data_IF_468923875977
#
_entry.id   IF_468923875977
#
_cell.length_a   1.000
_cell.length_b   1.000
_cell.length_c   1.000
_cell.angle_alpha   90.00
_cell.angle_beta   90.00
_cell.angle_gamma   90.00
#
_symmetry.space_group_name_H-M   'P 1'
#
loop_
_entity.id
_entity.type
_entity.pdbx_description
1 polymer ?
#
# COMPACT_ATOMS: atom_id res chain seq x y z
N UNK A 1 -10.69 -29.77 10.90
CA UNK A 1 -9.79 -28.47 10.97
C UNK A 1 -9.73 -27.79 9.49
N UNK A 2 -10.45 -28.03 8.39
CA UNK A 2 -10.32 -27.74 7.17
C UNK A 2 -11.59 -25.97 6.96
N UNK A 3 -12.18 -25.79 7.90
CA UNK A 3 -13.07 -24.75 7.73
C UNK A 3 -12.54 -23.34 8.23
N UNK A 4 -11.21 -23.28 9.00
CA UNK A 4 -10.49 -21.98 9.03
C UNK A 4 -9.71 -21.87 8.54
N UNK A 5 -9.36 -22.62 7.62
CA UNK A 5 -8.19 -21.75 6.18
C UNK A 5 -9.45 -21.05 5.14
N UNK A 6 -10.68 -22.00 5.21
CA UNK A 6 -11.32 -21.05 4.09
C UNK A 6 -12.34 -19.95 4.43
N UNK A 7 -12.17 -19.96 5.99
CA UNK A 7 -12.74 -18.44 6.40
C UNK A 7 -11.71 -17.36 6.46
N UNK A 8 -10.64 -17.81 6.68
CA UNK A 8 -9.44 -16.78 6.74
C UNK A 8 -9.25 -16.69 5.17
N UNK A 9 -9.25 -17.20 4.38
CA UNK A 9 -9.39 -16.56 3.04
C UNK A 9 -9.91 -15.79 2.03
N UNK A 10 -11.46 -16.15 2.59
CA UNK A 10 -13.08 -14.70 2.46
C UNK A 10 -12.43 -14.05 2.96
N UNK A 11 -12.09 -14.20 4.11
CA UNK A 11 -12.21 -12.68 5.09
C UNK A 11 -10.79 -12.36 4.45
N UNK A 12 -10.14 -12.39 4.03
CA UNK A 12 -8.82 -11.70 3.63
C UNK A 12 -9.20 -10.95 2.00
N UNK A 13 -9.92 -11.97 0.95
CA UNK A 13 -10.81 -11.86 -0.18
C UNK A 13 -12.00 -10.65 0.46
N UNK A 14 -12.38 -10.44 1.34
CA UNK A 14 -13.18 -9.27 1.65
C UNK A 14 -12.44 -8.00 1.97
N UNK A 15 -11.34 -8.13 2.76
CA UNK A 15 -10.95 -6.90 2.86
C UNK A 15 -10.19 -6.36 1.90
N UNK A 16 -9.55 -7.21 0.99
CA UNK A 16 -8.62 -7.17 -0.08
C UNK A 16 -9.74 -6.07 -0.90
N UNK A 17 -10.71 -6.69 -1.20
CA UNK A 17 -11.99 -5.89 -2.10
C UNK A 17 -12.58 -5.00 -1.42
N UNK A 18 -12.72 -4.49 -0.03
CA UNK A 18 -13.14 -3.26 0.15
C UNK A 18 -11.84 -2.46 0.11
N UNK A 19 -10.84 -2.47 0.74
CA UNK A 19 -9.50 -1.34 0.20
C UNK A 19 -9.40 -1.03 -1.00
N UNK A 20 -9.82 -1.96 -2.35
CA UNK A 20 -9.71 -1.17 -3.57
C UNK A 20 -11.04 -0.77 -4.02
N UNK A 21 -11.73 -0.82 -3.01
CA UNK A 21 -12.82 0.10 -3.69
C UNK A 21 -12.90 1.61 -2.79
N UNK A 22 -12.20 1.24 -1.72
CA UNK A 22 -11.79 2.56 -1.32
C UNK A 22 -10.57 3.26 -1.70
N UNK A 23 -9.33 2.16 -2.39
CA UNK A 23 -8.68 3.14 -3.28
C UNK A 23 -9.16 3.96 -4.25
N UNK A 24 -10.47 3.23 -5.00
CA UNK A 24 -11.17 3.75 -6.33
C UNK A 24 -12.23 5.13 -5.84
N UNK A 25 -12.61 4.99 -4.64
CA UNK A 25 -13.15 6.27 -4.17
C UNK A 25 -12.02 7.09 -4.05
N UNK A 26 -11.55 7.13 -3.26
CA UNK A 26 -9.94 8.44 -3.22
C UNK A 26 -9.60 8.63 -4.60
N UNK A 27 -9.41 8.17 -5.33
CA UNK A 27 -8.98 8.67 -7.03
C UNK A 27 -10.22 8.97 -7.40
N UNK A 28 -11.70 9.20 -7.20
CA UNK A 28 -12.64 9.88 -7.57
C UNK A 28 -12.41 11.04 -6.55
N UNK A 29 -12.47 10.81 -5.48
CA UNK A 29 -12.70 12.32 -4.44
C UNK A 29 -11.27 13.54 -5.01
N UNK A 30 -9.97 12.53 -4.99
CA UNK A 30 -8.88 13.68 -5.71
C UNK A 30 -9.66 14.55 -7.32
N UNK A 31 -10.02 13.98 -8.08
CA UNK A 31 -10.48 14.42 -9.02
C UNK A 31 -11.18 16.13 -8.39
N UNK A 32 -11.71 16.24 -7.32
CA UNK A 32 -11.94 17.58 -7.40
C UNK A 32 -11.81 18.39 -5.95
N UNK A 33 -10.32 17.67 -5.19
CA UNK A 33 -9.79 17.80 -3.91
C UNK A 33 -8.39 17.65 -3.79
N UNK A 34 -7.74 18.67 -3.16
CA UNK A 34 -6.28 18.39 -3.19
C UNK A 34 -5.87 16.83 -2.63
N UNK A 35 -4.89 15.97 -2.61
CA UNK A 35 -4.28 14.76 -2.75
C UNK A 35 -4.19 14.49 -1.13
N UNK A 36 -3.85 15.72 -0.21
CA UNK A 36 -3.22 15.71 1.01
C UNK A 36 -4.84 16.06 2.24
N UNK A 37 -5.75 16.54 1.57
CA UNK A 37 -7.35 16.72 2.17
C UNK A 37 -7.86 15.61 1.78
N UNK A 38 -7.74 15.26 1.03
CA UNK A 38 -8.03 13.96 1.33
C UNK A 38 -7.44 12.62 1.86
N UNK A 39 -6.47 12.58 2.40
CA UNK A 39 -5.41 11.94 2.82
C UNK A 39 -5.74 12.43 4.37
N UNK A 40 -5.83 13.68 4.77
CA UNK A 40 -6.08 14.20 6.02
C UNK A 40 -7.19 13.56 6.58
N UNK A 41 -8.64 13.99 6.09
CA UNK A 41 -9.54 13.22 5.85
C UNK A 41 -9.51 11.68 6.45
N UNK A 42 -9.14 10.88 5.51
CA UNK A 42 -9.05 9.57 5.60
C UNK A 42 -8.46 9.27 7.22
N UNK A 43 -7.38 10.09 7.43
CA UNK A 43 -7.37 9.68 8.70
C UNK A 43 -7.50 9.94 9.56
N UNK A 44 -8.25 11.17 9.61
CA UNK A 44 -9.19 11.42 10.48
C UNK A 44 -10.18 10.78 11.16
N UNK A 45 -11.20 10.17 10.33
CA UNK A 45 -12.02 9.47 9.79
C UNK A 45 -11.71 7.55 10.68
N UNK A 46 -10.21 7.39 10.23
CA UNK A 46 -9.70 6.37 10.74
C UNK A 46 -9.98 6.44 11.95
N UNK A 47 -9.04 7.47 12.73
CA UNK A 47 -8.54 7.86 13.72
C UNK A 47 -10.21 7.99 14.66
N UNK A 48 -11.12 8.60 14.10
CA UNK A 48 -12.31 8.75 14.80
C UNK A 48 -13.06 7.17 15.33
N UNK A 49 -12.71 6.26 14.23
CA UNK A 49 -13.16 4.86 14.49
C UNK A 49 -12.39 3.98 15.59
N UNK A 50 -10.67 4.35 15.67
CA UNK A 50 -10.33 3.84 16.10
C UNK A 50 -10.78 4.11 17.56
N UNK A 51 -10.82 5.45 18.24
CA UNK A 51 -11.28 5.75 19.07
C UNK A 51 -12.56 5.02 19.20
N UNK A 52 -13.45 4.72 18.89
CA UNK A 52 -14.28 4.10 19.07
C UNK A 52 -14.31 2.63 19.55
N UNK A 53 -13.93 2.04 18.52
CA UNK A 53 -13.39 0.41 18.79
C UNK A 53 -12.61 0.46 20.07
N UNK A 54 -11.66 0.91 20.23
CA UNK A 54 -10.78 1.22 21.70
C UNK A 54 -11.76 1.61 22.52
N UNK A 55 -12.38 2.33 22.80
CA UNK A 55 -13.64 2.62 23.88
C UNK A 55 -14.79 1.80 24.23
N UNK A 56 -15.28 0.46 22.90
CA UNK A 56 -15.99 -0.16 23.18
C UNK A 56 -15.51 -1.43 23.08
N UNK A 57 -14.16 -1.64 22.83
CA UNK A 57 -13.41 -2.97 23.35
C UNK A 57 -12.56 -2.86 24.67
N UNK A 58 -12.31 -1.74 25.02
CA UNK A 58 -11.07 -1.57 26.34
C UNK A 58 -10.12 -2.34 26.55
N UNK A 59 -9.52 -2.16 25.32
CA UNK A 59 -8.25 -3.10 25.58
C UNK A 59 -7.59 -2.24 26.53
N UNK A 60 -6.68 -3.08 27.55
CA UNK A 60 -5.80 -2.46 28.49
C UNK A 60 -5.09 -1.52 27.74
N UNK A 61 -4.04 -0.33 28.46
CA UNK A 61 -3.16 0.73 27.73
C UNK A 61 -1.80 0.21 27.15
N UNK A 62 -1.53 0.67 26.08
CA UNK A 62 -0.40 0.05 25.70
C UNK A 62 1.15 0.46 26.01
N UNK A 63 1.99 -0.27 26.21
CA UNK A 63 3.31 0.13 26.53
C UNK A 63 3.95 1.58 26.07
N UNK A 64 4.47 2.14 26.50
CA UNK A 64 5.71 3.11 25.65
C UNK A 64 6.20 2.70 24.92
N UNK A 65 6.76 1.66 25.16
CA UNK A 65 7.76 0.77 23.73
C UNK A 65 6.59 0.48 22.71
N UNK A 66 5.73 0.03 23.17
CA UNK A 66 4.84 -0.04 22.18
C UNK A 66 4.22 1.54 21.41
N UNK A 67 4.06 2.22 21.95
CA UNK A 67 3.43 3.71 21.42
C UNK A 67 5.05 4.47 20.58
N UNK A 68 5.76 4.19 21.06
CA UNK A 68 6.87 4.71 20.10
C UNK A 68 7.35 3.90 19.24
N UNK A 69 6.88 2.60 19.10
CA UNK A 69 7.05 2.08 17.72
C UNK A 69 6.25 2.47 16.50
N UNK A 70 4.84 2.20 17.42
CA UNK A 70 3.13 2.54 16.01
C UNK A 70 3.43 4.18 15.72
N UNK A 71 3.92 4.93 16.70
CA UNK A 71 4.07 6.69 16.11
C UNK A 71 4.78 6.34 15.17
N UNK A 72 6.51 5.66 15.04
CA UNK A 72 7.34 5.73 14.01
C UNK A 72 6.89 5.34 12.77
N UNK A 73 6.30 3.87 12.93
CA UNK A 73 5.43 2.98 12.29
C UNK A 73 3.73 4.07 11.28
N UNK A 74 3.44 4.46 12.05
CA UNK A 74 2.44 5.94 11.46
C UNK A 74 3.01 7.26 10.69
N UNK A 75 3.84 7.13 10.37
CA UNK A 75 4.68 8.77 9.64
C UNK A 75 5.13 7.56 8.54
N UNK A 76 5.58 6.68 8.73
CA UNK A 76 5.79 5.49 7.63
C UNK A 76 4.17 5.65 6.83
N UNK A 77 3.53 4.85 7.75
CA UNK A 77 1.94 4.90 6.71
C UNK A 77 1.59 5.90 6.00
N UNK A 78 1.82 7.72 6.86
CA UNK A 78 1.38 8.75 6.46
C UNK A 78 2.05 9.10 4.95
N UNK A 79 3.49 8.64 5.17
CA UNK A 79 3.79 9.01 3.99
C UNK A 79 3.44 7.85 2.76
N UNK A 80 3.81 6.41 2.50
CA UNK A 80 2.80 5.96 2.10
C UNK A 80 1.55 6.11 1.34
N UNK A 81 0.66 6.58 2.23
CA UNK A 81 -0.84 6.70 1.59
C UNK A 81 -0.83 8.14 0.90
N UNK A 82 0.38 8.92 1.67
CA UNK A 82 0.24 10.12 0.48
C UNK A 82 0.84 10.12 -0.82
N UNK A 83 1.81 9.57 -0.84
CA UNK A 83 2.42 9.22 -2.29
C UNK A 83 1.86 8.11 -2.88
N UNK A 84 0.73 6.93 -2.34
CA UNK A 84 0.26 6.30 -3.46
C UNK A 84 -1.24 7.05 -3.74
N UNK A 85 -1.49 8.30 -2.97
CA UNK A 85 -2.96 8.67 -4.01
C UNK A 85 -2.30 9.71 -4.46
N UNK A 86 -1.36 10.44 -4.45
CA UNK A 86 -0.48 11.10 -5.19
C UNK A 86 -0.25 10.33 -6.66
N UNK A 87 -0.06 9.23 -6.25
CA UNK A 87 -0.04 8.32 -7.73
C UNK A 87 -1.18 8.15 -8.28
N UNK A 88 -1.81 7.96 -7.65
CA UNK A 88 -3.45 8.31 -8.08
C UNK A 88 -3.89 9.03 -9.13
N UNK A 89 -3.47 9.96 -8.74
CA UNK A 89 -3.97 11.15 -9.25
C UNK A 89 -3.47 11.25 -10.87
N UNK A 90 -1.72 11.28 -10.57
CA UNK A 90 -0.90 11.41 -12.36
C UNK A 90 -0.74 9.77 -12.73
N UNK A 91 -1.56 9.24 -12.39
CA UNK A 91 -1.40 7.18 -13.11
C UNK A 91 -2.75 7.12 -13.51
N UNK A 92 -3.30 6.45 -14.64
CA UNK A 92 -4.35 5.36 -14.61
C UNK A 92 -4.87 4.70 -13.14
N UNK A 93 -5.56 4.35 -13.06
CA UNK A 93 -5.59 3.19 -11.47
C UNK A 93 -4.81 2.13 -11.25
N UNK A 94 -5.07 1.34 -12.62
CA UNK A 94 -4.66 0.30 -12.64
C UNK A 94 -3.18 0.13 -12.70
N UNK A 95 -2.61 0.80 -13.20
CA UNK A 95 -0.99 1.39 -13.21
C UNK A 95 -0.18 1.73 -11.79
N UNK A 96 -1.08 2.90 -11.52
CA UNK A 96 -0.57 3.26 -9.38
C UNK A 96 -0.62 1.91 -9.00
N UNK A 97 -1.77 1.02 -9.10
CA UNK A 97 -1.80 -0.45 -8.62
C UNK A 97 -0.88 -1.12 -8.62
N UNK A 98 -0.77 -1.67 -10.02
CA UNK A 98 0.47 -2.64 -10.64
C UNK A 98 1.90 -2.33 -10.07
N UNK A 99 2.11 -0.82 -10.01
CA UNK A 99 3.32 -0.78 -9.53
C UNK A 99 3.61 -0.59 -8.39
N UNK A 100 2.48 -0.63 -6.73
CA UNK A 100 2.65 -1.31 -5.74
C UNK A 100 3.16 -2.67 -5.73
N UNK A 101 2.83 -3.63 -6.49
CA UNK A 101 3.40 -4.94 -7.19
C UNK A 101 4.88 -4.74 -6.74
N UNK A 102 5.54 -3.68 -6.83
CA UNK A 102 7.17 -3.91 -6.37
C UNK A 102 7.18 -3.96 -5.11
N UNK A 103 5.88 -3.69 -3.99
CA UNK A 103 6.37 -3.34 -2.50
C UNK A 103 6.72 -5.11 -2.12
N UNK A 104 6.79 -6.28 -2.81
CA UNK A 104 7.29 -7.51 -1.98
C UNK A 104 8.36 -7.75 -2.37
N UNK A 105 8.58 -7.09 -3.45
CA UNK A 105 10.47 -7.36 -3.87
C UNK A 105 11.24 -6.47 -2.57
N UNK A 106 10.68 -5.40 -2.60
CA UNK A 106 11.78 -4.16 -1.32
C UNK A 106 11.51 -5.12 -0.10
N UNK A 107 10.40 -5.67 0.29
CA UNK A 107 10.13 -6.20 1.06
C UNK A 107 10.90 -7.90 1.54
N UNK A 108 11.36 -8.18 0.82
CA UNK A 108 12.04 -9.19 0.32
C UNK A 108 13.99 -9.25 0.78
N UNK A 109 13.83 -8.07 -0.12
CA UNK A 109 15.41 -7.14 -0.30
C UNK A 109 15.68 -6.63 1.38
N UNK A 110 14.69 -6.12 1.82
CA UNK A 110 15.05 -5.76 3.37
C UNK A 110 14.71 -6.87 4.30
N UNK A 111 14.35 -7.39 4.06
CA UNK A 111 14.21 -8.90 5.00
C UNK A 111 15.41 -9.71 4.90
N UNK A 112 16.38 -9.89 3.77
CA UNK A 112 17.77 -10.09 3.55
C UNK A 112 18.47 -9.32 4.26
N UNK A 113 18.32 -7.92 3.76
CA UNK A 113 19.76 -6.86 4.14
C UNK A 113 19.53 -6.87 6.23
N UNK A 114 18.23 -6.78 6.53
CA UNK A 114 18.27 -6.09 7.91
C UNK A 114 18.23 -7.42 8.68
N UNK A 115 17.41 -8.45 8.53
CA UNK A 115 16.97 -9.63 9.33
C UNK A 115 18.35 -10.58 8.82
N UNK A 116 18.72 -10.62 7.35
CA UNK A 116 19.57 -11.68 7.44
C UNK A 116 18.99 -13.10 6.88
N UNK A 117 17.87 -12.58 6.55
CA UNK A 117 16.95 -13.91 6.03
C UNK A 117 17.09 -14.31 4.46
N UNK A 118 17.16 -15.22 3.98
CA UNK A 118 17.29 -15.48 2.81
C UNK A 118 15.96 -15.98 2.20
N UNK A 119 15.40 -15.16 1.09
CA UNK A 119 13.99 -15.81 0.72
C UNK A 119 14.52 -17.23 -0.26
N UNK A 120 13.45 -17.87 0.05
CA UNK A 120 13.95 -19.25 -0.91
C UNK A 120 13.33 -19.19 -2.11
N UNK A 121 13.87 -20.18 -2.71
CA UNK A 121 13.57 -19.94 -4.42
C UNK A 121 12.26 -20.29 -4.90
N UNK A 122 11.23 -20.28 -4.13
CA UNK A 122 9.57 -20.27 -4.55
C UNK A 122 9.23 -18.84 -4.57
N UNK A 123 9.98 -18.03 -3.07
CA UNK A 123 9.67 -16.38 -2.94
C UNK A 123 10.27 -16.08 -3.75
N UNK A 124 11.34 -16.01 -4.45
CA UNK A 124 11.88 -15.59 -5.92
C UNK A 124 11.38 -15.47 -6.93
N UNK A 125 11.19 -17.19 -7.33
CA UNK A 125 10.05 -17.47 -8.55
C UNK A 125 8.52 -16.33 -8.63
N UNK A 126 8.09 -16.32 -7.24
CA UNK A 126 7.14 -15.81 -7.41
C UNK A 126 7.30 -14.29 -7.90
N UNK A 127 7.96 -13.66 -6.84
CA UNK A 127 8.83 -11.70 -7.40
C UNK A 127 8.83 -11.72 -8.54
N UNK A 128 9.83 -12.77 -9.13
CA UNK A 128 10.07 -12.27 -10.55
C UNK A 128 9.04 -12.84 -11.86
N UNK A 129 8.23 -13.44 -11.53
CA UNK A 129 6.89 -13.68 -12.22
C UNK A 129 6.03 -12.42 -11.98
N UNK A 130 5.88 -12.13 -10.47
CA UNK A 130 5.16 -10.76 -10.22
C UNK A 130 5.25 -9.89 -11.21
N UNK A 131 6.79 -9.20 -11.12
CA UNK A 131 7.57 -8.20 -11.56
C UNK A 131 7.68 -8.25 -13.09
N UNK A 132 7.61 -9.14 -13.56
CA UNK A 132 7.37 -9.55 -15.35
C UNK A 132 6.23 -9.18 -15.55
N UNK A 133 4.90 -9.54 -15.27
CA UNK A 133 3.86 -8.88 -15.04
C UNK A 133 3.03 -7.88 -15.06
N UNK A 134 4.21 -6.89 -14.07
CA UNK A 134 4.02 -5.58 -14.03
C UNK A 134 4.83 -4.77 -15.23
N UNK A 135 5.73 -5.10 -15.22
CA UNK A 135 6.76 -4.76 -16.32
C UNK A 135 6.15 -4.85 -17.76
N UNK A 136 5.16 -5.85 -17.77
CA UNK A 136 4.61 -6.24 -19.21
C UNK A 136 3.27 -4.81 -19.32
N UNK A 137 2.93 -4.70 -17.96
CA UNK A 137 1.55 -3.63 -17.90
C UNK A 137 1.88 -2.51 -17.93
N UNK A 138 3.01 -1.74 -17.27
CA UNK A 138 3.84 -0.31 -17.61
C UNK A 138 3.88 -0.47 -18.90
N UNK A 139 5.17 -1.36 -19.39
CA UNK A 139 6.13 -0.93 -20.77
C UNK A 139 4.76 -1.48 -21.76
N UNK A 140 4.03 -1.57 -22.29
CA UNK A 140 2.74 -1.58 -22.80
C UNK A 140 2.28 -0.27 -22.98
N UNK A 141 2.36 0.35 -22.11
CA UNK A 141 2.35 2.59 -22.00
C UNK A 141 3.19 3.29 -22.87
N UNK A 142 4.70 2.67 -22.03
CA UNK A 142 5.90 3.40 -22.08
C UNK A 142 6.17 3.63 -23.87
N UNK A 143 5.28 2.35 -24.81
CA UNK A 143 5.94 2.72 -26.26
C UNK A 143 5.03 3.19 -26.74
N UNK A 144 3.89 3.70 -26.45
CA UNK A 144 2.53 4.26 -27.14
C UNK A 144 2.88 5.79 -27.77
N UNK A 145 3.20 6.49 -25.86
CA UNK A 145 2.87 7.92 -26.17
C UNK A 145 4.17 8.72 -25.00
N UNK A 146 4.99 7.62 -24.32
CA UNK A 146 6.08 8.72 -23.50
C UNK A 146 5.30 9.10 -22.01
N UNK A 147 5.88 9.23 -21.07
CA UNK A 147 4.87 9.86 -19.77
C UNK A 147 5.05 10.98 -20.07
N UNK A 148 4.15 11.88 -19.19
CA UNK A 148 3.93 13.24 -19.60
C UNK A 148 5.16 13.64 -18.20
N UNK A 149 5.78 14.68 -17.93
CA UNK A 149 6.66 14.93 -16.25
C UNK A 149 5.47 14.67 -15.30
N UNK A 150 3.92 14.85 -15.16
CA UNK A 150 3.16 14.41 -14.17
C UNK A 150 3.20 12.65 -14.05
N UNK A 151 3.04 12.06 -15.02
CA UNK A 151 3.33 10.82 -15.14
C UNK A 151 4.52 10.14 -14.65
N UNK A 152 5.40 11.18 -14.68
CA UNK A 152 7.25 10.61 -14.20
C UNK A 152 7.15 10.60 -12.67
N UNK A 153 6.59 11.68 -12.00
CA UNK A 153 6.31 11.94 -10.64
C UNK A 153 5.17 10.85 -9.93
N UNK A 154 4.02 10.49 -10.82
CA UNK A 154 3.11 9.29 -10.49
C UNK A 154 3.85 8.31 -9.86
N UNK A 155 4.99 7.51 -10.87
CA UNK A 155 5.75 6.32 -10.95
C UNK A 155 6.90 6.47 -9.78
N UNK A 156 7.36 7.62 -9.90
CA UNK A 156 8.43 8.24 -8.57
C UNK A 156 7.74 8.01 -7.23
N UNK A 157 6.50 8.42 -6.90
CA UNK A 157 5.85 8.81 -5.31
C UNK A 157 4.74 7.01 -5.71
N UNK A 158 4.85 6.22 -6.52
CA UNK A 158 3.93 4.74 -6.65
C UNK A 158 5.46 4.10 -5.94
N UNK A 159 6.57 4.26 -6.30
CA UNK A 159 8.00 3.57 -5.81
C UNK A 159 8.18 4.07 -4.60
N UNK A 160 7.96 5.11 -4.40
CA UNK A 160 8.21 5.62 -2.82
C UNK A 160 7.54 4.90 -1.91
N UNK A 161 6.57 4.96 -2.57
CA UNK A 161 4.71 4.21 -1.55
C UNK A 161 5.10 2.64 -1.26
N UNK A 162 6.00 1.90 -2.56
CA UNK A 162 5.94 0.60 -1.94
C UNK A 162 7.67 0.58 -1.61
N UNK A 163 7.99 1.48 -1.18
CA UNK A 163 9.55 1.32 -0.23
C UNK A 163 9.03 1.51 1.13
N UNK A 164 8.88 2.74 1.40
CA UNK A 164 8.14 3.16 2.77
C UNK A 164 7.21 2.44 3.06
N UNK A 165 5.85 1.09 2.52
CA UNK A 165 4.91 0.50 3.07
C UNK A 165 6.09 -1.17 3.19
N UNK A 166 7.32 -1.31 2.64
CA UNK A 166 8.13 -2.28 3.08
C UNK A 166 9.19 -2.40 4.08
N UNK A 167 9.22 -1.10 4.93
CA UNK A 167 9.81 -0.57 5.87
C UNK A 167 9.30 -0.79 6.84
#
# INVERSE_FOLDING_TARGET
MKFHGLSAILLGLIGISLLSIMDALIKAATVGHPVLQVTFLRFVFGSLFAVVTVAVLRPGWPSAATIRINALRSVLVAITSSAFFFALTALPFAEAVALTFSAPIFIAVFAALILGERPGGRIVLALVVGFAGMLLMVGSRLGASGYSPGAVLGVMAAMLAAVTYAL
#
